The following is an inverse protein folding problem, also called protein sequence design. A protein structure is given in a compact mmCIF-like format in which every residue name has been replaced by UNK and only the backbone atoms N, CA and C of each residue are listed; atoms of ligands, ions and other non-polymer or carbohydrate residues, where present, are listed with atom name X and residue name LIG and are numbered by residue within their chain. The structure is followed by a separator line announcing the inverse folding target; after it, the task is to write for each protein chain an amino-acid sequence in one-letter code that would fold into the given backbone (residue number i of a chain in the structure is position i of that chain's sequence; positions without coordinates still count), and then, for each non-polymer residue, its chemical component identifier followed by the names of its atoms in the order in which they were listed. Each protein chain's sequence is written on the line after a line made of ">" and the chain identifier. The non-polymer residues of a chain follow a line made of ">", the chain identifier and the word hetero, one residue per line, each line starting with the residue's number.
data_IF_427348921010
#
_entry.id   IF_427348921010
#
_cell.length_a   1.000
_cell.length_b   1.000
_cell.length_c   1.000
_cell.angle_alpha   90.00
_cell.angle_beta   90.00
_cell.angle_gamma   90.00
#
_symmetry.space_group_name_H-M   'P 1'
#
loop_
_entity.id
_entity.type
_entity.pdbx_description
1 polymer ?
#
# COMPACT_ATOMS: atom_id res chain seq x y z
N UNK A 1 -4.01 -2.08 23.31
CA UNK A 1 -4.83 -1.00 23.20
C UNK A 1 -4.03 0.06 22.68
N UNK A 2 -4.51 0.44 21.45
CA UNK A 2 -4.16 2.14 20.95
C UNK A 2 -4.66 3.28 22.23
N UNK A 3 -3.44 3.92 22.44
CA UNK A 3 -3.24 5.36 22.77
C UNK A 3 -3.06 6.08 21.82
N UNK A 4 -3.82 7.70 22.41
CA UNK A 4 -3.79 8.65 21.47
C UNK A 4 -3.51 9.87 22.41
N UNK A 5 -2.57 10.59 21.70
CA UNK A 5 -2.06 11.49 22.41
C UNK A 5 -3.35 12.84 21.99
N UNK A 6 -3.76 13.42 23.32
CA UNK A 6 -4.94 14.18 23.62
C UNK A 6 -4.35 16.11 23.45
N UNK A 7 -4.39 16.96 22.73
CA UNK A 7 -4.38 18.37 22.65
C UNK A 7 -5.19 18.57 24.40
N UNK A 8 -4.44 19.87 24.55
CA UNK A 8 -4.86 20.53 26.23
C UNK A 8 -6.33 21.27 25.99
N UNK A 9 -7.06 21.58 24.84
CA UNK A 9 -7.60 22.50 24.30
C UNK A 9 -9.23 20.94 24.15
N UNK A 10 -8.90 19.97 23.83
CA UNK A 10 -9.93 18.94 24.11
C UNK A 10 -9.86 18.33 25.22
N UNK A 11 -8.93 18.41 26.57
CA UNK A 11 -9.65 17.86 27.75
C UNK A 11 -10.22 19.26 28.41
N UNK A 12 -10.06 20.05 28.15
CA UNK A 12 -11.18 20.97 28.95
C UNK A 12 -12.10 20.78 28.38
N UNK A 13 -12.89 20.21 26.94
CA UNK A 13 -14.17 20.01 26.67
C UNK A 13 -14.34 18.41 27.26
N UNK A 14 -13.58 17.45 27.45
CA UNK A 14 -13.76 16.80 28.57
C UNK A 14 -14.01 16.84 29.41
N UNK A 15 -13.46 17.80 30.81
CA UNK A 15 -13.83 17.62 31.96
C UNK A 15 -15.39 18.19 32.58
N UNK A 16 -16.37 18.58 31.47
CA UNK A 16 -17.56 18.54 32.18
C UNK A 16 -18.74 17.47 31.98
N UNK A 17 -17.76 16.25 31.20
CA UNK A 17 -18.22 14.94 31.14
C UNK A 17 -18.10 13.88 32.41
N UNK A 18 -17.05 14.37 33.25
CA UNK A 18 -16.90 13.79 34.82
C UNK A 18 -17.50 13.88 35.51
N UNK A 19 -18.65 14.77 35.43
CA UNK A 19 -19.78 15.34 36.66
C UNK A 19 -21.24 14.55 35.72
N UNK A 20 -20.85 14.58 34.20
CA UNK A 20 -22.24 13.49 33.52
C UNK A 20 -22.74 12.29 34.11
N UNK A 21 -23.39 11.56 34.03
CA UNK A 21 -23.95 10.11 34.14
C UNK A 21 -24.04 9.55 32.97
N UNK A 22 -22.97 9.51 32.55
CA UNK A 22 -22.58 8.49 30.90
C UNK A 22 -23.48 7.11 30.79
N UNK A 23 -24.24 6.98 30.21
CA UNK A 23 -24.59 5.38 30.13
C UNK A 23 -23.69 5.05 28.41
N UNK A 24 -23.39 3.39 28.78
CA UNK A 24 -22.72 2.62 29.92
C UNK A 24 -22.12 3.29 30.75
N UNK A 25 -21.82 2.46 31.88
CA UNK A 25 -21.01 2.97 33.83
C UNK A 25 -19.26 2.54 33.76
N UNK A 26 -19.23 1.70 31.86
CA UNK A 26 -17.64 1.34 31.71
C UNK A 26 -16.99 3.02 31.31
N UNK A 27 -17.81 3.84 30.50
CA UNK A 27 -17.00 4.60 29.79
C UNK A 27 -17.04 5.47 31.12
N UNK A 28 -17.97 6.06 32.05
CA UNK A 28 -17.38 6.89 33.12
C UNK A 28 -16.26 6.52 34.15
N UNK A 29 -16.28 5.24 34.13
CA UNK A 29 -14.94 4.52 34.57
C UNK A 29 -13.94 4.91 34.75
N UNK A 30 -13.67 4.31 32.83
CA UNK A 30 -12.97 4.86 32.23
C UNK A 30 -12.30 6.36 32.36
N UNK A 31 -13.38 7.38 32.12
CA UNK A 31 -12.75 8.76 31.76
C UNK A 31 -12.80 9.01 33.23
N UNK A 32 -13.12 8.58 34.43
CA UNK A 32 -12.72 9.05 35.66
C UNK A 32 -10.72 8.11 36.16
N UNK A 33 -10.89 7.11 35.40
CA UNK A 33 -9.14 6.97 35.31
C UNK A 33 -8.33 7.72 34.98
N UNK A 34 -8.59 8.42 33.81
CA UNK A 34 -7.81 8.67 32.98
C UNK A 34 -7.80 9.94 32.67
N UNK A 35 -9.15 11.25 32.86
CA UNK A 35 -9.06 12.36 33.09
C UNK A 35 -9.22 12.76 34.36
N UNK A 36 -8.15 13.35 35.27
CA UNK A 36 -8.13 14.62 36.24
C UNK A 36 -8.42 15.86 35.68
N UNK A 37 -9.10 16.34 36.96
CA UNK A 37 -9.02 17.79 36.92
C UNK A 37 -7.69 18.63 36.67
N UNK A 38 -6.36 18.01 37.27
CA UNK A 38 -5.31 18.65 37.55
C UNK A 38 -4.69 18.16 36.29
N UNK A 39 -4.44 19.30 35.21
CA UNK A 39 -3.20 18.81 33.84
C UNK A 39 -2.22 18.59 33.61
N UNK A 40 -1.46 18.89 35.01
CA UNK A 40 -0.20 18.35 35.35
C UNK A 40 -0.25 16.69 36.08
N UNK A 41 -1.03 16.35 36.72
CA UNK A 41 -1.37 15.00 36.35
C UNK A 41 -2.58 14.19 35.04
N UNK A 42 -2.38 14.68 34.70
CA UNK A 42 -3.38 13.88 33.44
C UNK A 42 -2.30 13.07 32.98
N UNK A 43 -2.15 11.89 32.43
CA UNK A 43 -1.49 10.93 31.47
C UNK A 43 -2.17 11.87 29.93
N UNK A 44 -1.19 12.64 28.93
CA UNK A 44 -1.09 12.56 27.73
C UNK A 44 -1.83 12.03 26.55
N UNK A 45 -1.68 10.80 27.37
CA UNK A 45 -2.46 9.58 26.53
C UNK A 45 -3.58 8.88 27.07
N UNK A 46 -4.66 9.11 26.13
CA UNK A 46 -6.09 8.86 26.14
C UNK A 46 -6.17 7.24 25.53
N UNK A 47 -6.66 6.48 25.99
CA UNK A 47 -7.15 5.12 25.06
C UNK A 47 -8.44 5.19 24.09
N UNK A 48 -8.15 4.80 23.06
CA UNK A 48 -8.40 5.37 21.50
C UNK A 48 -10.29 4.55 21.62
N UNK A 49 -10.43 3.71 22.73
CA UNK A 49 -11.75 3.16 22.68
C UNK A 49 -12.63 4.06 23.78
N UNK A 50 -12.16 5.37 24.63
CA UNK A 50 -12.95 5.72 25.34
C UNK A 50 -13.21 6.58 24.32
N UNK A 51 -12.58 7.42 23.59
CA UNK A 51 -12.55 8.73 22.85
C UNK A 51 -14.16 8.33 21.25
N UNK A 52 -13.90 7.56 21.24
CA UNK A 52 -14.85 6.65 20.17
C UNK A 52 -15.92 6.25 20.84
N UNK A 53 -15.86 5.63 22.21
CA UNK A 53 -17.38 5.72 23.23
C UNK A 53 -17.91 6.75 23.51
N UNK A 54 -17.00 8.09 23.73
CA UNK A 54 -17.86 8.96 24.03
C UNK A 54 -18.07 9.65 22.81
N UNK A 55 -17.61 10.02 21.77
CA UNK A 55 -18.19 10.54 20.22
C UNK A 55 -19.66 9.48 19.93
N UNK A 56 -19.86 8.26 20.06
CA UNK A 56 -20.80 7.12 19.77
C UNK A 56 -22.23 7.61 20.98
N UNK A 57 -21.25 7.84 21.97
CA UNK A 57 -22.60 8.24 23.26
C UNK A 57 -22.92 9.73 23.13
N UNK A 58 -22.38 10.59 22.86
CA UNK A 58 -22.90 12.24 22.19
C UNK A 58 -23.81 12.08 21.20
N UNK A 59 -23.25 10.98 20.06
CA UNK A 59 -23.87 10.93 18.91
C UNK A 59 -25.32 10.21 19.31
N UNK A 60 -25.80 9.24 20.22
CA UNK A 60 -26.69 9.14 20.77
C UNK A 60 -28.02 9.94 21.31
N UNK A 61 -29.28 9.64 20.91
CA UNK A 61 -30.46 10.43 21.61
C UNK A 61 -30.27 10.58 22.99
N UNK A 62 -30.75 9.93 23.57
CA UNK A 62 -30.28 9.67 25.01
C UNK A 62 -28.56 10.56 25.47
N UNK A 63 -27.48 10.86 24.90
CA UNK A 63 -26.37 11.35 25.48
C UNK A 63 -26.74 12.62 24.24
N UNK A 64 -26.93 13.12 23.50
CA UNK A 64 -27.55 14.68 22.83
C UNK A 64 -28.80 15.17 23.96
N UNK A 65 -29.31 14.67 24.51
CA UNK A 65 -30.34 14.91 25.30
C UNK A 65 -29.73 15.48 26.87
N UNK A 66 -29.06 14.46 27.26
CA UNK A 66 -27.74 15.05 28.52
C UNK A 66 -27.35 16.13 28.27
N UNK A 67 -26.40 16.21 27.63
CA UNK A 67 -25.47 17.16 26.76
C UNK A 67 -26.54 18.19 26.52
N UNK A 68 -27.29 18.62 26.20
CA UNK A 68 -27.89 19.87 26.20
C UNK A 68 -28.58 20.30 27.27
N UNK A 69 -28.91 19.35 28.49
CA UNK A 69 -29.56 19.93 29.14
C UNK A 69 -28.85 20.13 30.15
N UNK A 70 -27.42 20.01 29.65
CA UNK A 70 -26.43 20.78 30.47
C UNK A 70 -25.67 22.41 29.99
N UNK A 71 -26.51 22.60 28.83
CA UNK A 71 -25.91 23.50 27.97
C UNK A 71 -24.44 23.39 27.04
N UNK A 72 -24.25 21.82 26.99
CA UNK A 72 -23.12 21.19 26.16
C UNK A 72 -23.40 21.02 24.30
N UNK A 73 -22.57 21.73 23.95
CA UNK A 73 -23.14 21.30 22.56
C UNK A 73 -22.33 19.76 22.21
N UNK A 74 -23.43 18.99 21.15
CA UNK A 74 -23.53 17.34 21.14
C UNK A 74 -22.26 17.59 20.13
N UNK A 75 -22.41 17.98 19.01
CA UNK A 75 -21.49 17.96 18.13
C UNK A 75 -19.78 18.09 18.31
N UNK A 76 -19.60 19.50 19.45
CA UNK A 76 -18.22 19.08 19.94
C UNK A 76 -17.37 17.84 20.33
N UNK A 77 -18.62 17.15 20.78
CA UNK A 77 -17.87 15.49 21.70
C UNK A 77 -17.59 14.51 20.16
N UNK A 78 -18.70 14.41 19.25
CA UNK A 78 -18.60 13.52 17.90
C UNK A 78 -17.71 14.09 17.27
N UNK A 79 -16.89 14.80 17.59
CA UNK A 79 -15.68 15.46 16.46
C UNK A 79 -14.43 15.25 16.95
N UNK A 80 -14.20 14.62 18.33
CA UNK A 80 -13.41 14.58 19.27
C UNK A 80 -11.95 13.15 18.81
N UNK A 81 -12.64 12.26 17.87
CA UNK A 81 -12.00 10.99 17.87
C UNK A 81 -10.85 12.08 16.30
N UNK A 82 -11.85 12.74 15.42
CA UNK A 82 -11.20 13.07 14.44
C UNK A 82 -10.18 14.71 14.72
N UNK A 83 -10.11 15.44 16.02
CA UNK A 83 -9.32 15.96 16.43
C UNK A 83 -8.12 15.67 17.12
N UNK A 84 -8.60 15.11 18.18
CA UNK A 84 -7.24 14.17 18.68
C UNK A 84 -6.50 13.45 17.27
N UNK A 85 -6.75 13.71 15.71
CA UNK A 85 -5.86 13.54 14.93
C UNK A 85 -5.95 11.36 14.96
N UNK A 86 -4.56 11.04 13.84
CA UNK A 86 -4.14 10.22 13.77
C UNK A 86 -2.77 9.99 14.71
N UNK A 87 -2.45 10.63 14.96
CA UNK A 87 -0.73 11.02 15.75
C UNK A 87 -1.14 9.65 16.93
N UNK A 88 -0.67 8.57 16.98
CA UNK A 88 -0.70 7.62 17.95
C UNK A 88 0.35 7.99 18.73
N UNK A 89 0.20 7.58 20.23
CA UNK A 89 1.24 8.22 21.52
C UNK A 89 2.67 7.92 21.16
N UNK A 90 3.36 8.56 21.44
CA UNK A 90 5.18 8.30 21.27
C UNK A 90 5.06 6.70 21.84
N UNK A 91 4.55 5.63 22.88
CA UNK A 91 4.06 5.33 23.60
C UNK A 91 3.80 3.82 22.35
N UNK A 92 3.15 4.27 21.68
CA UNK A 92 2.67 3.29 21.07
C UNK A 92 3.08 2.83 19.55
N UNK A 93 3.22 1.61 19.26
CA UNK A 93 4.62 0.78 18.11
C UNK A 93 2.75 1.47 17.15
N UNK A 94 3.26 1.29 16.11
CA UNK A 94 2.46 1.70 14.69
C UNK A 94 2.25 0.55 14.47
N UNK A 95 1.41 0.52 13.38
CA UNK A 95 0.93 -0.68 12.98
C UNK A 95 2.46 -1.42 12.36
N UNK A 96 2.41 -2.77 12.31
CA UNK A 96 3.38 -3.04 10.99
C UNK A 96 3.10 -2.65 9.84
N UNK A 97 4.39 -2.32 8.80
CA UNK A 97 3.59 -2.13 7.49
C UNK A 97 2.51 -3.06 6.56
N UNK A 98 1.67 -2.85 5.68
CA UNK A 98 1.26 -3.72 5.33
C UNK A 98 1.96 -4.77 4.23
N UNK A 99 1.94 -6.16 4.63
CA UNK A 99 2.65 -6.76 3.61
C UNK A 99 2.72 -6.52 2.39
N UNK A 100 4.00 -6.55 1.66
CA UNK A 100 4.47 -6.29 0.28
C UNK A 100 3.09 -6.75 -1.34
N UNK A 101 2.69 -5.85 -1.82
CA UNK A 101 1.71 -5.75 -2.25
C UNK A 101 1.71 -6.91 -3.35
N UNK A 102 1.35 -8.06 -3.02
CA UNK A 102 1.44 -9.56 -4.27
C UNK A 102 1.36 -9.07 -5.87
N UNK A 103 2.25 -9.74 -6.47
CA UNK A 103 1.78 -8.66 -7.79
C UNK A 103 1.22 -9.95 -8.44
N UNK A 104 0.06 -9.99 -9.05
CA UNK A 104 -0.35 -10.83 -9.66
C UNK A 104 -0.08 -11.08 -11.06
N UNK A 105 0.99 -10.30 -11.86
CA UNK A 105 1.30 -10.07 -13.23
C UNK A 105 2.43 -10.87 -13.11
N UNK A 106 3.24 -11.10 -11.84
CA UNK A 106 4.04 -11.88 -11.80
C UNK A 106 3.51 -13.26 -11.85
N UNK A 107 2.99 -13.99 -11.31
CA UNK A 107 2.72 -15.16 -11.28
C UNK A 107 2.08 -15.58 -12.79
N UNK A 108 1.18 -14.85 -13.59
CA UNK A 108 0.66 -15.27 -15.06
C UNK A 108 1.70 -15.33 -15.61
N UNK A 109 2.96 -14.62 -15.76
CA UNK A 109 4.40 -14.64 -16.61
C UNK A 109 4.57 -15.89 -16.35
N UNK A 110 4.98 -16.11 -15.13
CA UNK A 110 5.38 -17.61 -14.41
C UNK A 110 4.83 -18.35 -14.98
N UNK A 111 3.52 -18.98 -14.76
CA UNK A 111 2.31 -19.50 -15.64
C UNK A 111 2.50 -19.90 -17.13
N UNK A 112 2.41 -18.62 -17.70
CA UNK A 112 2.46 -18.57 -19.15
C UNK A 112 4.21 -19.17 -19.59
N UNK A 113 5.17 -18.97 -19.10
CA UNK A 113 6.51 -19.30 -19.35
C UNK A 113 6.54 -20.60 -18.94
N UNK A 114 6.02 -21.46 -18.67
CA UNK A 114 6.02 -22.81 -17.71
C UNK A 114 5.21 -23.79 -19.23
N UNK A 115 3.95 -22.62 -19.21
CA UNK A 115 2.97 -24.03 -20.00
C UNK A 115 4.12 -23.66 -22.24
N UNK A 116 4.33 -22.47 -21.82
CA UNK A 116 5.45 -22.10 -23.27
C UNK A 116 6.47 -23.39 -23.11
N UNK A 117 7.48 -23.56 -21.99
CA UNK A 117 8.26 -24.76 -21.87
C UNK A 117 7.64 -26.30 -22.03
N UNK A 118 6.68 -26.52 -21.75
CA UNK A 118 6.49 -28.15 -21.76
C UNK A 118 5.58 -28.05 -23.48
N UNK A 119 4.87 -27.22 -23.75
CA UNK A 119 4.75 -27.04 -25.67
C UNK A 119 5.85 -27.70 -26.32
N UNK A 120 6.66 -26.78 -25.99
CA UNK A 120 8.27 -26.82 -26.66
C UNK A 120 8.57 -28.11 -26.72
N UNK A 121 8.68 -28.98 -25.33
CA UNK A 121 9.34 -30.43 -24.77
C UNK A 121 8.52 -31.37 -25.68
N UNK A 122 7.44 -31.55 -25.48
CA UNK A 122 6.20 -31.79 -26.13
C UNK A 122 6.05 -32.56 -27.38
N UNK A 123 6.46 -30.79 -27.89
CA UNK A 123 5.68 -30.53 -29.32
C UNK A 123 7.30 -30.99 -30.51
N UNK A 124 8.78 -30.95 -29.61
CA UNK A 124 9.74 -31.28 -29.61
C UNK A 124 10.15 -32.95 -30.00
N UNK A 125 9.42 -33.41 -28.94
CA UNK A 125 9.46 -35.06 -28.72
C UNK A 125 8.17 -36.11 -29.84
N UNK A 126 6.83 -35.36 -30.01
CA UNK A 126 6.25 -35.94 -30.69
C UNK A 126 7.04 -35.46 -32.45
N UNK A 127 8.05 -34.44 -32.63
CA UNK A 127 8.28 -34.30 -34.28
C UNK A 127 9.49 -34.69 -34.52
N UNK A 128 9.77 -35.61 -33.38
CA UNK A 128 10.93 -36.49 -33.39
C UNK A 128 10.85 -37.77 -33.95
N UNK A 129 9.65 -38.09 -32.68
CA UNK A 129 8.94 -39.10 -32.76
C UNK A 129 8.03 -40.19 -34.43
N UNK A 130 7.19 -38.35 -34.99
CA UNK A 130 6.88 -38.43 -36.12
C UNK A 130 7.83 -38.47 -37.50
N UNK A 131 8.99 -37.92 -37.11
CA UNK A 131 10.63 -37.70 -38.20
C UNK A 131 10.46 -39.67 -38.56
N UNK A 132 11.01 -40.16 -37.02
CA UNK A 132 11.66 -41.11 -36.98
C UNK A 132 10.76 -42.64 -37.59
N UNK A 133 9.45 -42.39 -37.79
CA UNK A 133 8.28 -43.14 -38.66
C UNK A 133 8.36 -42.94 -40.05
N UNK A 134 8.94 -42.16 -41.24
CA UNK A 134 9.60 -42.38 -42.27
C UNK A 134 11.01 -43.04 -42.57
N UNK A 135 11.66 -43.33 -41.44
CA UNK A 135 12.99 -43.85 -41.85
C UNK A 135 12.83 -45.41 -41.87
N UNK A 136 11.61 -45.53 -40.99
CA UNK A 136 11.59 -47.47 -41.07
C UNK A 136 12.43 -48.30 -39.76
N UNK A 137 12.93 -47.05 -39.44
CA UNK A 137 13.70 -47.76 -37.57
C UNK A 137 12.44 -48.56 -36.96
N UNK A 138 13.29 -49.41 -35.98
CA UNK A 138 12.66 -50.30 -34.77
C UNK A 138 11.70 -48.91 -34.26
N UNK A 139 10.62 -49.59 -33.34
CA UNK A 139 9.88 -49.17 -32.62
C UNK A 139 10.79 -48.49 -31.36
N UNK A 140 11.51 -48.93 -30.85
CA UNK A 140 12.38 -48.93 -29.77
C UNK A 140 13.28 -47.63 -30.04
N UNK A 141 14.22 -47.64 -31.07
CA UNK A 141 14.74 -46.77 -31.84
C UNK A 141 14.25 -45.00 -31.32
N UNK A 142 12.88 -45.22 -32.06
CA UNK A 142 12.01 -44.36 -32.01
C UNK A 142 11.92 -43.36 -30.82
N UNK A 143 11.60 -44.29 -29.83
CA UNK A 143 11.02 -43.75 -28.02
C UNK A 143 12.45 -43.36 -27.74
N UNK A 144 13.55 -43.57 -27.87
CA UNK A 144 15.24 -43.14 -27.75
C UNK A 144 15.25 -42.38 -28.00
N UNK A 145 15.03 -41.74 -29.13
CA UNK A 145 15.01 -40.43 -30.07
C UNK A 145 14.20 -39.40 -29.68
N UNK A 146 12.62 -39.68 -29.48
CA UNK A 146 12.26 -38.53 -29.15
C UNK A 146 12.35 -38.45 -27.48
N UNK A 147 12.99 -39.40 -27.12
CA UNK A 147 13.01 -39.35 -25.37
C UNK A 147 14.42 -37.98 -25.02
N UNK A 148 15.27 -38.71 -25.98
CA UNK A 148 16.27 -37.74 -26.05
C UNK A 148 16.32 -36.74 -26.03
N UNK A 149 15.51 -36.16 -27.29
CA UNK A 149 15.74 -34.94 -27.56
C UNK A 149 14.90 -34.05 -26.82
N UNK A 150 13.84 -34.84 -26.18
CA UNK A 150 12.69 -33.69 -25.12
C UNK A 150 13.63 -33.14 -23.76
N UNK A 151 14.69 -34.37 -23.87
CA UNK A 151 15.69 -33.88 -22.40
C UNK A 151 16.36 -33.15 -22.79
N UNK A 152 17.07 -32.67 -24.17
CA UNK A 152 17.97 -31.96 -24.34
C UNK A 152 17.40 -30.48 -24.61
N UNK A 153 16.09 -30.60 -24.65
CA UNK A 153 14.89 -29.57 -24.99
C UNK A 153 14.58 -28.69 -23.56
N UNK A 154 14.09 -29.75 -22.48
CA UNK A 154 14.25 -29.72 -21.07
C UNK A 154 15.07 -28.85 -20.43
N UNK A 155 16.52 -29.58 -20.79
CA UNK A 155 17.76 -28.42 -20.37
C UNK A 155 17.99 -27.71 -21.04
N UNK A 156 17.80 -27.07 -22.05
CA UNK A 156 18.10 -25.62 -22.58
C UNK A 156 17.11 -24.66 -22.00
N UNK A 157 15.45 -25.03 -21.91
CA UNK A 157 14.85 -24.54 -21.37
C UNK A 157 15.25 -24.04 -19.81
N UNK A 158 15.50 -25.28 -19.28
CA UNK A 158 15.85 -25.05 -17.69
C UNK A 158 17.10 -23.99 -17.57
N UNK A 159 18.19 -24.11 -18.54
CA UNK A 159 19.30 -23.18 -18.30
C UNK A 159 18.43 -21.70 -18.87
N UNK A 160 17.84 -21.88 -19.75
CA UNK A 160 17.05 -20.42 -20.26
C UNK A 160 16.60 -19.50 -18.68
N UNK A 161 15.73 -20.39 -18.14
CA UNK A 161 14.89 -19.80 -17.02
C UNK A 161 15.49 -19.44 -16.18
N UNK A 162 17.06 -20.02 -16.37
CA UNK A 162 18.03 -19.90 -14.59
C UNK A 162 18.49 -18.74 -14.92
N UNK A 163 18.98 -18.42 -16.15
CA UNK A 163 19.22 -16.80 -16.69
C UNK A 163 18.30 -15.83 -16.60
N UNK A 164 17.16 -15.99 -17.14
CA UNK A 164 16.22 -15.08 -17.14
C UNK A 164 16.16 -14.43 -15.49
N UNK A 165 16.00 -15.48 -14.61
CA UNK A 165 15.33 -15.83 -13.29
C UNK A 165 16.73 -14.62 -12.27
N UNK A 166 17.80 -14.87 -12.71
CA UNK A 166 18.93 -14.42 -12.25
C UNK A 166 18.59 -12.62 -12.85
N UNK A 167 18.08 -12.19 -13.93
CA UNK A 167 18.18 -11.21 -14.37
C UNK A 167 16.93 -10.37 -13.94
N UNK A 168 16.02 -10.85 -13.50
CA UNK A 168 14.57 -10.43 -13.05
C UNK A 168 14.79 -9.96 -11.92
N UNK A 169 15.84 -10.52 -11.23
CA UNK A 169 16.25 -10.11 -9.15
C UNK A 169 16.99 -9.27 -9.69
N UNK A 170 18.17 -8.60 -10.18
CA UNK A 170 18.76 -7.81 -10.41
C UNK A 170 18.45 -6.81 -11.11
N UNK A 171 17.53 -6.35 -11.60
CA UNK A 171 16.25 -5.73 -11.92
C UNK A 171 15.35 -5.01 -10.85
N UNK A 172 14.99 -6.02 -10.14
CA UNK A 172 14.28 -5.64 -8.94
C UNK A 172 15.14 -5.10 -8.17
N UNK A 173 16.84 -5.97 -7.29
CA UNK A 173 17.97 -4.58 -6.82
C UNK A 173 17.82 -3.55 -7.68
N UNK A 174 18.10 -3.36 -8.66
CA UNK A 174 17.87 -2.26 -9.52
C UNK A 174 17.34 -1.32 -9.20
N UNK A 175 15.53 -1.09 -8.93
CA UNK A 175 14.82 -0.77 -8.99
C UNK A 175 14.38 -0.26 -7.52
N UNK A 176 14.82 -1.23 -6.51
CA UNK A 176 15.64 -0.77 -4.99
C UNK A 176 15.93 0.27 -4.74
N UNK A 177 17.14 0.29 -5.50
CA UNK A 177 18.34 1.08 -5.68
C UNK A 177 17.59 2.71 -5.67
N UNK A 178 17.14 2.17 -7.04
CA UNK A 178 16.47 3.75 -7.85
C UNK A 178 15.61 4.41 -6.68
N UNK A 179 14.85 3.73 -6.10
CA UNK A 179 13.70 4.20 -5.13
C UNK A 179 14.36 5.11 -4.05
N UNK A 180 15.51 4.12 -3.49
CA UNK A 180 16.16 4.60 -2.63
C UNK A 180 16.41 5.69 -3.17
N UNK A 181 17.56 6.06 -3.67
CA UNK A 181 18.41 7.23 -4.51
C UNK A 181 17.42 8.71 -4.68
N UNK A 182 16.07 8.42 -5.10
CA UNK A 182 15.36 9.54 -5.11
C UNK A 182 14.21 9.94 -3.98
N UNK A 183 13.91 9.09 -3.07
CA UNK A 183 13.50 9.95 -1.81
C UNK A 183 14.74 10.25 -0.94
N UNK A 184 16.23 10.36 -0.95
CA UNK A 184 16.88 10.79 -0.57
C UNK A 184 17.38 12.07 -1.28
N UNK A 185 17.26 12.03 -2.72
CA UNK A 185 17.38 13.35 -3.36
C UNK A 185 16.45 14.52 -3.60
N UNK A 186 14.80 14.19 -2.25
CA UNK A 186 13.98 14.87 -1.79
C UNK A 186 13.83 15.65 -0.85
N UNK A 187 14.57 15.50 0.13
CA UNK A 187 15.05 15.73 1.48
C UNK A 187 16.10 16.80 1.43
N UNK A 188 16.97 16.79 0.37
CA UNK A 188 18.30 17.82 0.20
C UNK A 188 17.62 19.38 -0.24
N UNK A 189 16.49 19.17 -0.11
CA UNK A 189 16.02 20.73 -1.05
C UNK A 189 14.68 21.42 -0.24
N UNK A 190 14.64 20.73 0.58
CA UNK A 190 13.67 21.29 1.65
C UNK A 190 14.77 22.17 3.27
N UNK A 191 16.02 22.29 2.62
CA UNK A 191 16.79 23.40 3.82
C UNK A 191 17.52 24.29 2.85
N UNK A 192 16.90 25.69 2.36
CA UNK A 192 17.47 26.97 2.24
C UNK A 192 17.30 28.09 2.77
N UNK A 193 17.68 28.47 3.71
CA UNK A 193 17.29 29.36 4.22
C UNK A 193 16.70 31.03 3.80
N UNK A 194 15.40 31.11 4.30
CA UNK A 194 14.76 32.05 4.00
C UNK A 194 16.20 33.69 4.28
N UNK A 195 16.33 34.88 3.13
CA UNK A 195 16.75 36.08 3.50
C UNK A 195 18.32 36.22 2.64
N UNK A 196 18.12 37.23 1.76
CA UNK A 196 18.28 38.39 1.44
C UNK A 196 18.10 38.93 0.33
N UNK A 197 17.06 39.72 0.16
CA UNK A 197 16.78 40.92 -1.03
C UNK A 197 17.70 41.45 -1.41
N UNK A 198 18.46 41.23 -2.93
CA UNK A 198 18.96 42.76 -3.96
C UNK A 198 18.65 42.50 -5.09
N UNK A 199 18.23 43.34 -6.13
CA UNK A 199 17.86 43.62 -7.02
C UNK A 199 18.30 43.25 -8.25
N UNK A 200 17.89 43.57 -9.52
CA UNK A 200 17.88 43.88 -10.61
C UNK A 200 18.63 43.26 -11.86
N UNK A 201 17.60 42.80 -13.04
CA UNK A 201 17.71 42.95 -14.40
C UNK A 201 18.07 41.88 -15.06
N UNK A 202 17.72 41.77 -16.42
CA UNK A 202 17.47 40.03 -17.12
C UNK A 202 18.43 39.70 -18.65
N UNK A 203 18.73 38.69 -18.98
CA UNK A 203 19.07 38.33 -19.93
C UNK A 203 19.54 36.82 -20.09
N UNK A 204 19.60 35.57 -20.94
CA UNK A 204 18.92 35.68 -21.90
C UNK A 204 18.50 34.51 -22.60
N UNK A 205 17.44 33.65 -23.14
CA UNK A 205 16.82 32.78 -23.61
C UNK A 205 17.60 31.46 -23.50
N UNK A 206 17.78 30.17 -22.65
CA UNK A 206 17.94 29.19 -23.56
C UNK A 206 17.23 27.90 -23.93
N UNK A 207 15.95 27.41 -24.73
CA UNK A 207 15.70 26.08 -25.13
C UNK A 207 15.15 25.04 -24.15
N UNK A 208 13.88 24.70 -23.62
CA UNK A 208 13.38 24.05 -24.21
C UNK A 208 13.49 22.74 -24.47
N UNK A 209 13.85 21.69 -23.29
CA UNK A 209 13.60 20.20 -23.75
C UNK A 209 12.23 19.51 -23.29
N UNK A 210 11.45 19.64 -24.52
CA UNK A 210 10.33 19.11 -24.69
C UNK A 210 10.45 17.43 -25.04
N UNK A 211 10.17 16.69 -23.62
CA UNK A 211 10.05 15.56 -23.79
C UNK A 211 8.84 14.93 -24.14
N UNK A 212 8.57 14.29 -25.31
CA UNK A 212 7.47 13.60 -26.22
C UNK A 212 7.18 12.79 -25.10
N UNK A 213 5.38 13.27 -24.44
CA UNK A 213 4.54 12.02 -24.11
C UNK A 213 4.04 11.60 -24.88
N UNK A 214 4.48 9.79 -24.96
CA UNK A 214 3.72 8.99 -26.00
C UNK A 214 2.53 8.88 -25.48
N UNK A 215 1.43 9.63 -26.39
CA UNK A 215 -0.13 9.38 -25.97
C UNK A 215 -0.39 7.55 -26.79
N UNK A 216 -1.09 7.29 -25.88
CA UNK A 216 -1.73 5.96 -26.50
C UNK A 216 -2.92 6.25 -26.65
N UNK A 217 -2.91 6.08 -28.18
CA UNK A 217 -4.80 6.61 -28.56
C UNK A 217 -5.41 4.97 -28.42
N UNK A 218 -6.74 5.08 -27.94
CA UNK A 218 -7.38 4.12 -27.70
C UNK A 218 -7.90 4.47 -28.55
N UNK A 219 -8.24 3.66 -30.24
CA UNK A 219 -8.86 3.57 -31.00
C UNK A 219 -9.90 3.30 -30.65
N UNK A 220 -11.10 4.08 -30.79
CA UNK A 220 -12.94 3.52 -30.43
C UNK A 220 -13.36 2.85 -31.47
N UNK A 221 -13.28 1.96 -31.70
CA UNK A 221 -14.02 0.45 -33.10
C UNK A 221 -15.57 0.73 -32.87
N UNK A 222 -15.72 1.82 -33.86
CA UNK A 222 -17.06 1.80 -34.15
C UNK A 222 -17.74 0.50 -34.79
N UNK A 223 -18.32 -0.38 -33.94
CA UNK A 223 -18.95 -1.58 -34.27
C UNK A 223 -20.50 -1.42 -35.05
N UNK A 224 -20.50 -0.74 -36.22
CA UNK A 224 -21.61 -0.74 -37.06
C UNK A 224 -22.87 -1.99 -36.73
N UNK A 225 -23.97 -1.35 -36.86
CA UNK A 225 -25.11 -2.72 -36.43
C UNK A 225 -25.63 -2.15 -37.84
N UNK A 226 -25.57 -4.04 -38.06
CA UNK A 226 -26.08 -4.45 -39.53
C UNK A 226 -27.38 -4.74 -39.38
N UNK A 227 -28.35 -4.65 -40.03
CA UNK A 227 -30.22 -4.53 -39.71
C UNK A 227 -30.32 -6.17 -39.81
#
# INVERSE_FOLDING_TARGET
>A
MSTISVPEHLWETLLPLINLDTEPPELQTLLREHIKPTVEDTSTEIPYDLITGIAKWSGSEKGKEKLKDKGLDPASYSLIPLLAGTTFAPSSKPPPPPPPEHDPAADRRAITALINGMFSVVGVGFAAWWASGNVHWRNETRVLLALASSIIVAISEGVLYLIWSSHVEKRKEQQKRRKVSRSTSKETIEEKPVGVEEEVLPQEETQANVVRRKGYGYEEGDASVDS
#
